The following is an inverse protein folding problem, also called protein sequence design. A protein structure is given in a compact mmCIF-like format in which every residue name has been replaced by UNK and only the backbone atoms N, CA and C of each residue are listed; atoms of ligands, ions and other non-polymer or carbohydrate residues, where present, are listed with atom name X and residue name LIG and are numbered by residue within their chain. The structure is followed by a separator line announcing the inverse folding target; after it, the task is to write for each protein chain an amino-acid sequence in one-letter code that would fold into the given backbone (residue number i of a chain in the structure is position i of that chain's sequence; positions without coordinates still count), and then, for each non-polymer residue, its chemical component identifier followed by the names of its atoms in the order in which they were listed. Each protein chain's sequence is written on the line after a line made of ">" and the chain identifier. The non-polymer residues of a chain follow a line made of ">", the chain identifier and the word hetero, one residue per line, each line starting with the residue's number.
data_IF_279662600781
#
_entry.id   IF_279662600781
#
_cell.length_a   1.000
_cell.length_b   1.000
_cell.length_c   1.000
_cell.angle_alpha   90.00
_cell.angle_beta   90.00
_cell.angle_gamma   90.00
#
_symmetry.space_group_name_H-M   'P 1'
#
loop_
_entity.id
_entity.type
_entity.pdbx_description
1 polymer ?
#
# COMPACT_ATOMS: atom_id res chain seq x y z
N UNK A 1 -14.67 -0.72 -0.51
CA UNK A 1 -13.23 -0.78 -1.29
C UNK A 1 -13.55 -0.51 -2.96
N UNK A 2 -13.63 1.12 -3.55
CA UNK A 2 -14.07 1.52 -4.42
C UNK A 2 -13.21 1.14 -5.56
N UNK A 3 -11.58 0.76 -5.28
CA UNK A 3 -10.48 0.75 -5.81
C UNK A 3 -9.98 -0.60 -6.01
N UNK A 4 -10.75 -1.45 -5.93
CA UNK A 4 -10.77 -2.93 -5.96
C UNK A 4 -10.57 -2.99 -7.57
N UNK A 5 -9.94 -4.11 -7.83
CA UNK A 5 -10.09 -4.12 -9.37
C UNK A 5 -10.72 -4.97 -9.87
N UNK A 6 -11.35 -4.86 -10.77
CA UNK A 6 -12.87 -5.77 -11.15
C UNK A 6 -12.07 -7.22 -11.46
N UNK A 7 -11.14 -7.72 -11.80
CA UNK A 7 -10.83 -9.29 -11.84
C UNK A 7 -10.58 -9.56 -10.54
N UNK A 8 -10.87 -9.15 -9.59
CA UNK A 8 -11.21 -9.68 -8.25
C UNK A 8 -12.52 -9.79 -7.78
N UNK A 9 -13.67 -9.21 -8.85
CA UNK A 9 -14.57 -8.94 -8.58
C UNK A 9 -15.30 -10.30 -8.79
N UNK A 10 -14.69 -11.71 -8.96
CA UNK A 10 -15.34 -12.99 -9.80
C UNK A 10 -15.47 -12.42 -10.90
N UNK A 11 -15.40 -11.63 -11.96
CA UNK A 11 -16.11 -11.80 -13.60
C UNK A 11 -15.30 -12.24 -14.46
N UNK A 12 -16.37 -12.83 -15.39
CA UNK A 12 -15.15 -13.51 -16.22
C UNK A 12 -13.89 -12.75 -17.11
N UNK A 13 -12.84 -13.41 -17.47
CA UNK A 13 -11.41 -12.90 -17.56
C UNK A 13 -12.03 -12.17 -19.42
N UNK A 14 -13.08 -12.71 -20.12
CA UNK A 14 -13.01 -12.35 -21.31
C UNK A 14 -14.17 -10.68 -20.97
N UNK A 15 -15.01 -10.72 -19.84
CA UNK A 15 -15.30 -9.37 -19.85
C UNK A 15 -14.55 -8.84 -19.14
N UNK A 16 -13.78 -9.09 -17.98
CA UNK A 16 -12.38 -7.90 -17.80
C UNK A 16 -12.04 -7.05 -19.04
N UNK A 17 -11.10 -8.40 -19.68
CA UNK A 17 -10.61 -7.57 -21.11
C UNK A 17 -11.28 -6.99 -21.75
N UNK A 18 -12.35 -7.06 -22.01
CA UNK A 18 -13.49 -5.86 -23.21
C UNK A 18 -13.49 -4.39 -21.86
N UNK A 19 -14.13 -4.84 -20.80
CA UNK A 19 -14.20 -3.89 -19.38
C UNK A 19 -12.72 -2.62 -19.78
N UNK A 20 -11.77 -3.32 -19.59
CA UNK A 20 -10.35 -2.54 -19.45
C UNK A 20 -10.01 -1.70 -21.03
N UNK A 21 -10.42 -2.47 -22.28
CA UNK A 21 -10.70 -1.51 -23.59
C UNK A 21 -10.95 -0.55 -23.24
N UNK A 22 -12.20 -0.74 -22.59
CA UNK A 22 -12.84 1.04 -22.44
C UNK A 22 -12.39 1.90 -21.17
N UNK A 23 -11.21 0.98 -20.30
CA UNK A 23 -10.40 1.85 -19.18
C UNK A 23 -11.42 1.94 -17.89
N UNK A 24 -11.98 0.95 -17.72
CA UNK A 24 -13.01 0.31 -16.70
C UNK A 24 -11.95 -0.70 -16.04
N UNK A 25 -11.38 -0.25 -15.43
CA UNK A 25 -10.59 -1.81 -14.46
C UNK A 25 -10.63 -1.29 -12.97
N UNK A 26 -11.88 -0.79 -12.37
CA UNK A 26 -11.93 -0.82 -10.85
C UNK A 26 -13.36 -1.76 -10.55
N UNK A 27 -14.16 -1.32 -9.72
CA UNK A 27 -15.33 -1.37 -9.34
C UNK A 27 -15.74 -0.81 -8.55
N UNK A 28 -14.89 1.02 -8.85
CA UNK A 28 -15.63 2.29 -8.67
C UNK A 28 -15.92 2.74 -10.13
N UNK A 29 -15.17 2.49 -11.07
CA UNK A 29 -15.22 2.74 -12.33
C UNK A 29 -16.34 2.04 -13.53
N UNK A 30 -16.56 1.08 -13.15
CA UNK A 30 -17.69 -0.14 -13.39
C UNK A 30 -18.96 1.07 -12.58
N UNK A 31 -19.13 1.18 -11.52
CA UNK A 31 -20.37 1.53 -10.68
C UNK A 31 -20.62 2.78 -10.78
N UNK A 32 -19.72 3.34 -11.77
CA UNK A 32 -19.98 5.08 -11.90
C UNK A 32 -20.83 5.02 -12.67
N UNK A 33 -20.96 4.27 -13.97
CA UNK A 33 -21.63 4.04 -15.38
C UNK A 33 -22.83 3.78 -15.21
N UNK A 34 -23.40 4.55 -16.10
CA UNK A 34 -25.14 4.18 -16.44
C UNK A 34 -25.78 2.54 -16.60
N UNK A 35 -26.20 2.25 -16.39
CA UNK A 35 -26.79 1.01 -16.96
C UNK A 35 -26.81 0.93 -18.40
N UNK A 36 -27.19 1.75 -19.49
CA UNK A 36 -27.20 2.01 -20.71
C UNK A 36 -25.54 2.36 -21.09
N UNK A 37 -24.58 2.85 -20.62
CA UNK A 37 -23.29 2.85 -20.55
C UNK A 37 -22.04 0.92 -20.64
N UNK A 38 -22.88 0.81 -19.45
CA UNK A 38 -23.18 -0.75 -19.69
C UNK A 38 -23.56 -1.53 -20.90
N UNK A 39 -24.55 -1.77 -20.49
CA UNK A 39 -25.15 -2.43 -21.70
C UNK A 39 -24.04 -2.34 -23.40
N UNK A 40 -23.77 -0.85 -23.20
CA UNK A 40 -23.28 -0.45 -24.48
C UNK A 40 -21.85 -1.37 -24.58
N UNK A 41 -20.84 -0.70 -23.39
CA UNK A 41 -19.58 -1.48 -22.93
C UNK A 41 -19.64 -2.82 -23.12
N UNK A 42 -20.52 -3.68 -22.48
CA UNK A 42 -20.50 -5.05 -22.30
C UNK A 42 -21.05 -5.70 -23.42
N UNK A 43 -21.92 -5.54 -24.10
CA UNK A 43 -22.51 -6.33 -25.00
C UNK A 43 -23.52 -7.00 -24.70
N UNK A 44 -24.20 -6.54 -23.07
CA UNK A 44 -24.79 -7.23 -22.61
C UNK A 44 -26.45 -6.89 -22.13
N UNK A 45 -27.30 -7.89 -22.59
CA UNK A 45 -28.64 -7.20 -22.42
C UNK A 45 -28.71 -6.52 -20.80
N UNK A 46 -30.41 -6.00 -20.53
CA UNK A 46 -30.22 -5.27 -19.29
C UNK A 46 -30.81 -5.93 -18.49
N UNK A 47 -30.98 -7.16 -18.08
CA UNK A 47 -31.10 -8.00 -17.24
C UNK A 47 -29.64 -8.46 -16.74
N UNK A 48 -28.70 -8.94 -17.76
CA UNK A 48 -27.69 -9.38 -17.58
C UNK A 48 -26.54 -7.79 -16.89
N UNK A 49 -26.78 -6.90 -17.33
CA UNK A 49 -25.88 -6.04 -16.98
C UNK A 49 -26.18 -5.90 -15.34
N UNK A 50 -27.95 -5.89 -15.22
CA UNK A 50 -28.74 -5.73 -13.83
C UNK A 50 -27.57 -6.88 -12.67
N UNK A 51 -27.38 -7.90 -13.08
CA UNK A 51 -27.19 -9.21 -12.71
C UNK A 51 -25.18 -8.96 -12.32
N UNK A 52 -24.53 -7.95 -13.47
CA UNK A 52 -23.43 -7.80 -13.11
C UNK A 52 -23.47 -6.61 -12.35
N UNK A 53 -24.05 -5.77 -11.96
CA UNK A 53 -23.96 -4.60 -11.49
C UNK A 53 -24.58 -4.89 -9.88
N UNK A 54 -25.07 -5.85 -9.30
CA UNK A 54 -25.43 -6.85 -8.56
C UNK A 54 -24.03 -7.41 -7.86
N UNK A 55 -23.35 -7.86 -9.10
CA UNK A 55 -22.22 -8.94 -8.28
C UNK A 55 -20.85 -8.24 -7.68
N UNK A 56 -20.77 -6.81 -9.25
CA UNK A 56 -19.58 -5.97 -8.37
C UNK A 56 -19.62 -5.33 -7.13
N UNK A 57 -21.24 -4.91 -7.43
CA UNK A 57 -21.58 -4.51 -5.96
C UNK A 57 -21.26 -5.19 -4.77
N UNK A 58 -21.79 -6.20 -4.65
CA UNK A 58 -21.35 -7.38 -3.63
C UNK A 58 -19.69 -7.53 -3.56
N UNK A 59 -19.25 -7.53 -4.43
CA UNK A 59 -17.56 -7.87 -5.02
C UNK A 59 -17.11 -6.04 -3.90
N UNK A 60 -17.32 -5.33 -3.83
CA UNK A 60 -16.74 -3.93 -3.05
C UNK A 60 -17.44 -3.45 -1.72
N UNK A 61 -18.56 -4.05 -1.59
CA UNK A 61 -19.13 -3.74 -0.58
C UNK A 61 -19.01 -4.06 0.98
N UNK A 62 -18.61 -3.46 1.65
CA UNK A 62 -18.19 -3.53 3.08
C UNK A 62 -19.14 -5.17 3.51
N UNK A 63 -18.92 -5.99 4.38
CA UNK A 63 -19.45 -7.18 5.00
C UNK A 63 -20.11 -6.62 6.41
N UNK A 64 -21.08 -6.71 6.05
CA UNK A 64 -21.83 -6.12 8.15
C UNK A 64 -20.96 -6.99 9.24
N UNK A 65 -20.68 -6.75 10.00
CA UNK A 65 -20.00 -7.60 11.19
C UNK A 65 -20.07 -6.50 12.44
N UNK A 66 -20.63 -7.34 13.67
CA UNK A 66 -20.83 -6.82 14.90
C UNK A 66 -19.55 -6.36 15.50
N UNK A 67 -19.78 -5.12 16.46
CA UNK A 67 -18.71 -4.71 17.12
C UNK A 67 -17.94 -5.31 18.14
N UNK A 68 -18.99 -7.00 18.48
CA UNK A 68 -18.65 -7.80 19.06
C UNK A 68 -17.49 -8.75 18.30
N UNK A 69 -18.04 -9.16 16.86
CA UNK A 69 -16.68 -9.98 16.16
C UNK A 69 -15.45 -9.03 15.84
N UNK A 70 -16.20 -7.69 16.10
CA UNK A 70 -15.00 -7.04 15.47
C UNK A 70 -13.53 -6.72 16.95
N UNK A 71 -14.16 -7.19 18.02
CA UNK A 71 -13.42 -7.24 19.40
C UNK A 71 -12.46 -8.09 18.98
N UNK A 72 -13.66 -9.49 18.80
CA UNK A 72 -12.74 -10.64 18.97
C UNK A 72 -11.69 -11.09 17.68
N UNK A 73 -11.38 -10.71 16.59
CA UNK A 73 -10.87 -10.62 15.71
C UNK A 73 -9.09 -9.98 15.81
N UNK A 74 -9.52 -8.76 16.93
CA UNK A 74 -8.32 -8.47 17.56
C UNK A 74 -7.73 -8.78 18.37
N UNK A 75 -8.41 -9.78 19.28
CA UNK A 75 -7.69 -10.69 20.35
C UNK A 75 -7.25 -12.14 19.39
N UNK A 76 -7.80 -12.62 18.47
CA UNK A 76 -6.93 -13.59 17.80
C UNK A 76 -5.60 -13.83 17.07
N UNK A 77 -5.24 -12.80 16.92
CA UNK A 77 -4.22 -12.54 15.89
C UNK A 77 -3.26 -11.38 16.28
N UNK A 78 -2.91 -10.86 17.66
CA UNK A 78 -2.09 -9.52 17.90
C UNK A 78 -0.79 -9.15 17.16
N UNK A 79 -0.06 -10.79 16.94
CA UNK A 79 1.46 -10.57 16.65
C UNK A 79 0.94 -10.17 15.03
N UNK A 80 0.45 -10.22 14.26
CA UNK A 80 -0.30 -10.09 13.10
C UNK A 80 -0.44 -8.51 12.98
N UNK A 81 -1.26 -7.78 13.91
CA UNK A 81 -1.68 -6.41 13.79
C UNK A 81 -0.85 -5.51 13.62
N UNK A 82 0.96 -6.02 13.94
CA UNK A 82 1.70 -4.46 14.16
C UNK A 82 2.84 -5.01 14.02
N UNK A 83 3.65 -4.04 13.55
CA UNK A 83 4.81 -4.05 12.83
C UNK A 83 5.80 -3.34 14.02
N UNK A 84 5.82 -3.94 15.39
CA UNK A 84 7.20 -3.19 16.64
C UNK A 84 8.19 -2.05 15.66
N UNK A 85 8.09 -1.13 16.67
CA UNK A 85 9.01 -0.03 15.94
C UNK A 85 10.67 -0.37 16.66
N UNK A 86 9.94 -1.64 17.77
CA UNK A 86 11.30 -1.60 18.42
C UNK A 86 11.92 -0.19 19.44
N UNK A 87 10.94 0.54 19.77
CA UNK A 87 11.34 1.99 20.32
C UNK A 87 10.02 1.68 21.13
N UNK A 88 10.36 1.40 22.73
CA UNK A 88 9.15 0.89 23.79
C UNK A 88 8.83 2.14 23.90
N UNK A 89 8.97 3.36 24.03
CA UNK A 89 7.83 4.49 24.00
C UNK A 89 7.11 4.79 23.29
N UNK A 90 7.48 4.51 21.79
CA UNK A 90 7.22 4.40 20.58
C UNK A 90 5.51 3.60 20.65
N UNK A 91 6.44 2.40 20.39
CA UNK A 91 5.20 1.21 20.10
C UNK A 91 4.00 1.45 21.51
N UNK A 92 4.26 1.76 22.69
CA UNK A 92 3.18 2.33 24.05
C UNK A 92 2.45 3.26 23.29
N UNK A 93 2.34 4.25 22.63
CA UNK A 93 2.07 5.37 22.28
C UNK A 93 1.19 4.78 20.78
N UNK A 94 1.89 4.25 19.92
CA UNK A 94 1.22 2.99 19.10
C UNK A 94 0.52 1.78 19.26
N UNK A 95 0.08 1.50 20.02
CA UNK A 95 -0.48 -0.05 20.80
C UNK A 95 0.61 -1.24 20.50
N UNK A 96 1.44 -1.08 19.96
CA UNK A 96 1.99 -2.08 19.60
C UNK A 96 2.85 -1.79 17.86
N UNK A 97 3.19 -0.77 18.06
CA UNK A 97 3.91 -0.46 16.85
C UNK A 97 2.99 -0.12 15.31
N UNK A 98 3.57 -0.12 14.18
CA UNK A 98 2.68 0.24 13.13
C UNK A 98 1.86 -0.33 13.21
N UNK A 99 0.42 -0.05 12.74
CA UNK A 99 -0.35 -0.87 12.45
C UNK A 99 -0.14 -1.40 11.14
N UNK A 100 -0.35 -3.02 10.58
CA UNK A 100 -0.80 -3.24 9.63
C UNK A 100 -2.32 -3.39 9.12
N UNK A 101 -2.64 -3.24 7.62
CA UNK A 101 -3.78 -2.96 6.96
C UNK A 101 -4.05 -1.19 7.23
N UNK A 102 -3.60 -0.58 7.91
CA UNK A 102 -3.30 1.15 7.81
C UNK A 102 -2.10 1.99 7.11
N UNK A 103 -2.81 2.80 6.79
CA UNK A 103 -1.73 3.97 6.33
C UNK A 103 -1.47 4.60 7.27
N UNK A 104 -0.23 5.15 7.77
CA UNK A 104 0.61 5.93 8.71
C UNK A 104 1.07 6.74 8.03
N UNK A 105 0.97 8.01 8.63
CA UNK A 105 1.77 9.62 7.57
C UNK A 105 2.74 9.65 8.70
N UNK A 106 3.80 9.93 8.22
CA UNK A 106 4.86 10.02 9.30
C UNK A 106 5.56 11.74 8.83
N UNK A 107 4.36 13.01 10.11
CA UNK A 107 4.83 14.09 9.32
C UNK A 107 6.49 14.34 10.56
N UNK A 108 6.97 15.34 9.64
CA UNK A 108 7.98 16.42 10.48
C UNK A 108 8.84 17.66 9.20
N UNK A 109 9.35 18.49 9.74
CA UNK A 109 10.46 18.99 9.22
C UNK A 109 11.55 18.18 8.88
N UNK A 110 12.13 18.52 7.66
CA UNK A 110 13.66 18.15 6.94
C UNK A 110 15.01 18.01 8.35
N UNK A 111 15.57 16.72 8.12
CA UNK A 111 16.35 16.40 9.40
C UNK A 111 15.80 15.61 10.71
N UNK A 112 14.09 15.97 10.65
CA UNK A 112 14.33 15.49 11.98
C UNK A 112 14.85 13.33 11.87
N UNK A 113 15.20 12.98 10.94
CA UNK A 113 15.55 11.76 10.92
C UNK A 113 14.12 10.74 10.59
N UNK A 114 13.27 11.38 9.60
CA UNK A 114 12.05 10.47 8.90
C UNK A 114 12.55 9.11 7.78
N UNK A 115 13.87 9.77 6.83
CA UNK A 115 14.30 8.72 6.11
C UNK A 115 14.99 7.54 7.18
N UNK A 116 15.80 8.01 7.86
CA UNK A 116 16.55 6.65 9.15
C UNK A 116 15.35 5.98 9.79
N UNK A 117 14.26 6.36 10.15
CA UNK A 117 13.19 5.51 10.42
C UNK A 117 12.54 4.56 9.69
N UNK A 118 12.43 5.13 8.49
CA UNK A 118 11.89 4.19 6.87
C UNK A 118 12.63 3.04 6.80
N UNK A 119 14.25 3.74 7.08
CA UNK A 119 15.12 2.36 6.60
C UNK A 119 14.94 1.68 7.73
N UNK A 120 15.41 2.03 9.15
CA UNK A 120 15.11 0.70 10.08
C UNK A 120 14.26 0.06 10.23
N UNK A 121 12.62 0.55 9.99
CA UNK A 121 11.28 0.12 9.87
C UNK A 121 11.47 -0.94 8.55
N UNK A 122 12.46 -0.74 7.40
CA UNK A 122 12.26 -1.63 6.32
C UNK A 122 13.50 -3.04 6.93
N UNK A 123 13.90 -2.95 8.38
CA UNK A 123 15.27 -3.87 8.77
C UNK A 123 14.11 -4.75 9.37
N UNK A 124 13.51 -4.02 9.88
CA UNK A 124 12.39 -4.68 11.22
C UNK A 124 11.07 -5.60 10.30
N UNK A 125 10.86 -5.40 9.48
CA UNK A 125 9.86 -5.90 8.48
C UNK A 125 10.48 -7.46 7.66
N UNK A 126 11.69 -7.31 7.55
CA UNK A 126 12.30 -8.10 7.29
C UNK A 126 13.08 -9.44 7.85
N UNK A 127 13.07 -9.07 9.53
CA UNK A 127 13.06 -10.05 10.64
C UNK A 127 11.79 -11.10 10.49
N UNK A 128 12.41 -12.40 11.08
CA UNK A 128 11.44 -13.36 11.88
C UNK A 128 10.18 -13.06 12.72
N UNK A 129 9.25 -13.01 12.53
CA UNK A 129 8.10 -12.89 13.23
C UNK A 129 8.26 -13.40 14.70
N UNK A 130 9.01 -14.42 15.42
CA UNK A 130 9.68 -14.44 16.27
C UNK A 130 10.66 -13.16 16.84
N UNK A 131 10.94 -12.62 16.26
CA UNK A 131 12.00 -11.35 16.66
C UNK A 131 11.20 -9.81 16.38
N UNK A 132 9.32 -10.00 16.11
CA UNK A 132 8.63 -8.89 15.78
C UNK A 132 8.54 -8.67 14.86
N UNK A 133 9.53 -9.31 13.92
CA UNK A 133 9.01 -8.69 12.09
C UNK A 133 7.65 -9.24 11.59
N UNK A 134 7.76 -9.43 10.05
CA UNK A 134 6.55 -9.69 9.58
C UNK A 134 6.75 -10.95 8.28
N UNK A 135 8.30 -11.11 8.53
CA UNK A 135 9.30 -12.29 7.42
C UNK A 135 9.11 -12.32 6.56
N UNK A 136 9.03 -10.98 5.50
CA UNK A 136 8.53 -10.86 4.05
C UNK A 136 9.29 -10.07 3.26
N UNK A 137 8.85 -9.03 2.17
CA UNK A 137 9.70 -8.44 1.48
C UNK A 137 9.03 -6.58 1.60
N UNK A 138 10.34 -5.82 1.41
CA UNK A 138 9.65 -4.12 1.54
C UNK A 138 9.81 -3.35 0.05
N UNK A 139 8.55 -3.07 0.06
CA UNK A 139 8.89 -1.99 -1.10
C UNK A 139 9.11 -0.42 -0.48
N UNK A 140 9.98 -0.03 -1.25
CA UNK A 140 10.79 1.61 -0.76
C UNK A 140 10.44 2.10 -2.25
N UNK A 141 9.58 3.10 -2.10
CA UNK A 141 9.54 3.79 -2.98
C UNK A 141 10.29 5.15 -2.65
N UNK A 142 11.44 5.52 -2.72
CA UNK A 142 12.02 6.57 -3.10
C UNK A 142 12.01 7.59 -3.99
N UNK A 143 11.91 8.94 -3.63
CA UNK A 143 11.61 10.39 -4.40
C UNK A 143 12.56 11.61 -4.35
N UNK A 144 13.62 11.10 -3.31
CA UNK A 144 14.58 12.60 -3.08
C UNK A 144 16.23 11.77 -3.32
N UNK A 145 15.71 10.40 -3.62
CA UNK A 145 17.24 9.43 -4.11
C UNK A 145 18.17 9.40 -2.49
N UNK A 146 17.41 9.56 -1.57
CA UNK A 146 18.09 9.50 0.27
C UNK A 146 18.13 8.27 0.77
N UNK A 147 17.47 6.93 0.14
CA UNK A 147 18.28 5.51 0.26
C UNK A 147 19.37 5.45 0.08
N UNK A 148 19.64 4.52 1.73
CA UNK A 148 21.42 4.18 1.73
C UNK A 148 21.50 2.71 1.64
N UNK A 149 21.85 2.11 1.03
CA UNK A 149 21.85 0.72 0.97
C UNK A 149 23.40 0.22 2.55
N UNK A 150 24.14 0.96 2.47
CA UNK A 150 25.29 0.96 3.39
C UNK A 150 24.57 1.66 4.57
N UNK A 151 24.04 2.48 5.03
CA UNK A 151 23.01 2.68 5.96
C UNK A 151 22.29 1.51 6.47
N UNK A 152 21.26 0.94 5.33
CA UNK A 152 20.48 -0.01 5.78
C UNK A 152 21.06 -1.05 6.48
N UNK A 153 22.43 -1.30 5.84
CA UNK A 153 23.12 -2.69 6.37
C UNK A 153 24.23 -2.44 7.60
N UNK A 154 24.39 -0.78 8.19
CA UNK A 154 24.95 -0.69 9.33
C UNK A 154 23.96 -0.49 10.41
N UNK A 155 22.41 -0.07 10.16
CA UNK A 155 21.19 -0.15 11.12
C UNK A 155 21.09 -2.01 11.41
N UNK A 156 21.15 -2.56 10.47
CA UNK A 156 20.70 -3.91 10.51
C UNK A 156 21.86 -4.55 11.52
N UNK A 157 23.34 -4.45 10.85
CA UNK A 157 24.61 -5.05 11.85
C UNK A 157 24.36 -4.82 13.21
N UNK A 158 24.00 -3.32 13.55
CA UNK A 158 24.27 -2.61 14.95
C UNK A 158 23.10 -2.93 16.12
N UNK A 159 21.69 -3.18 14.95
CA UNK A 159 20.59 -3.73 16.24
C UNK A 159 20.22 -4.48 16.25
N UNK A 160 21.17 -5.46 15.48
CA UNK A 160 20.41 -6.80 15.94
C UNK A 160 21.62 -7.67 15.37
N UNK A 161 23.26 -7.44 15.91
CA UNK A 161 24.23 -8.38 15.75
C UNK A 161 24.18 -9.60 15.55
N UNK A 162 23.29 -9.88 16.36
CA UNK A 162 23.27 -11.33 16.64
C UNK A 162 22.37 -12.35 15.40
N UNK A 163 21.73 -11.42 15.31
CA UNK A 163 21.09 -12.21 14.42
C UNK A 163 21.48 -11.69 12.78
N UNK A 164 22.00 -10.52 12.39
CA UNK A 164 23.29 -10.51 11.12
C UNK A 164 24.42 -10.62 11.42
N UNK A 165 24.79 -11.99 12.04
CA UNK A 165 26.20 -12.07 12.24
C UNK A 165 27.17 -12.68 10.55
N UNK A 166 26.07 -12.86 9.91
CA UNK A 166 26.83 -13.38 8.62
C UNK A 166 26.77 -12.28 7.25
N UNK A 167 27.53 -12.45 6.39
CA UNK A 167 27.21 -11.72 5.19
C UNK A 167 25.70 -12.17 4.26
N UNK A 168 25.47 -13.63 4.52
CA UNK A 168 24.74 -14.22 3.71
C UNK A 168 23.15 -13.36 4.62
N UNK A 169 22.98 -13.37 5.70
CA UNK A 169 21.94 -13.06 6.40
C UNK A 169 21.42 -11.19 5.91
N UNK A 170 22.80 -10.36 6.36
CA UNK A 170 22.45 -9.27 5.17
C UNK A 170 22.65 -9.51 3.53
N UNK A 171 22.71 -10.32 3.42
CA UNK A 171 22.79 -10.15 1.55
C UNK A 171 21.01 -11.00 1.32
N UNK A 172 20.58 -11.73 2.40
CA UNK A 172 18.78 -11.86 2.08
C UNK A 172 18.27 -11.08 2.77
N UNK A 173 18.64 -10.18 3.61
CA UNK A 173 17.92 -8.84 3.67
C UNK A 173 17.94 -7.55 2.92
N UNK A 174 18.66 -7.49 2.42
CA UNK A 174 18.93 -6.33 1.15
C UNK A 174 18.27 -7.26 0.26
N UNK A 175 18.49 -8.20 -0.19
CA UNK A 175 17.50 -8.75 -1.63
C UNK A 175 16.51 -8.85 -1.29
N UNK A 176 15.50 -8.98 0.12
CA UNK A 176 14.34 -8.63 0.41
C UNK A 176 13.63 -7.17 0.31
N UNK A 177 14.45 -6.21 0.24
CA UNK A 177 13.93 -4.72 -0.16
C UNK A 177 14.42 -4.42 -1.05
N UNK A 178 12.93 -4.24 -2.00
CA UNK A 178 12.62 -3.44 -3.76
C UNK A 178 12.37 -2.20 -3.32
N UNK A 179 13.62 -1.46 -3.86
CA UNK A 179 13.85 0.09 -4.38
C UNK A 179 13.06 0.40 -5.74
N UNK A 180 12.35 1.47 -5.06
CA UNK A 180 11.94 2.14 -6.38
C UNK A 180 12.40 3.52 -6.52
N UNK A 181 13.19 4.28 -7.45
CA UNK A 181 13.14 5.67 -7.40
C UNK A 181 12.39 6.08 -8.71
N UNK A 182 11.23 6.57 -8.17
CA UNK A 182 10.17 7.87 -8.25
C UNK A 182 9.68 9.22 -8.84
N UNK A 183 10.61 10.18 -9.27
CA UNK A 183 10.91 11.52 -8.82
C UNK A 183 9.68 12.44 -9.36
N UNK A 184 8.83 12.01 -10.11
CA UNK A 184 7.55 12.81 -9.89
C UNK A 184 5.94 12.14 -10.08
N UNK A 185 5.25 13.03 -9.73
CA UNK A 185 3.87 12.47 -9.09
C UNK A 185 3.33 11.65 -10.26
N UNK A 186 3.29 11.68 -11.89
CA UNK A 186 2.91 10.79 -12.59
C UNK A 186 3.53 9.11 -11.95
N UNK A 187 5.13 8.86 -11.98
CA UNK A 187 5.34 8.50 -11.92
C UNK A 187 5.31 7.38 -10.22
N UNK A 188 5.20 7.65 -9.64
CA UNK A 188 5.11 7.53 -7.80
C UNK A 188 3.24 6.75 -8.29
N UNK A 189 2.49 7.38 -8.87
CA UNK A 189 0.84 7.28 -8.83
C UNK A 189 1.29 6.16 -10.04
N UNK A 190 1.93 5.86 -10.99
CA UNK A 190 2.18 4.70 -11.67
C UNK A 190 2.80 3.42 -11.24
N UNK A 191 3.39 3.82 -9.78
CA UNK A 191 4.18 2.66 -9.08
C UNK A 191 2.93 2.33 -8.22
N UNK A 192 2.25 3.14 -7.79
CA UNK A 192 1.11 3.05 -6.80
C UNK A 192 -0.04 1.63 -7.01
N UNK A 193 0.16 2.37 -8.43
CA UNK A 193 -1.17 1.68 -9.86
C UNK A 193 -0.91 -0.23 -9.93
N UNK A 194 0.80 -0.17 -9.86
CA UNK A 194 1.13 -1.38 -10.59
C UNK A 194 1.44 -2.31 -9.03
N UNK A 195 1.54 -1.99 -7.48
CA UNK A 195 1.95 -2.44 -6.54
C UNK A 195 1.13 -3.79 -6.35
N UNK A 196 0.13 -4.01 -6.54
CA UNK A 196 -1.04 -5.15 -5.91
C UNK A 196 -0.36 -6.52 -6.79
N UNK A 197 0.33 -6.42 -7.88
CA UNK A 197 0.93 -7.54 -8.64
C UNK A 197 2.55 -7.88 -7.93
N UNK A 198 2.71 -6.89 -7.42
CA UNK A 198 4.50 -7.09 -7.01
C UNK A 198 4.25 -7.32 -5.62
N UNK A 199 2.67 -7.01 -4.52
CA UNK A 199 2.71 -7.55 -3.27
C UNK A 199 2.66 -9.21 -3.09
N UNK A 200 1.81 -9.33 -4.64
CA UNK A 200 1.66 -10.83 -4.38
C UNK A 200 2.78 -11.68 -4.70
N UNK A 201 3.59 -11.24 -5.73
CA UNK A 201 4.64 -11.87 -6.17
C UNK A 201 5.92 -11.91 -5.45
N UNK A 202 5.94 -11.02 -4.85
CA UNK A 202 7.04 -10.49 -4.09
C UNK A 202 6.88 -10.99 -2.65
N UNK A 203 5.43 -10.98 -1.95
CA UNK A 203 5.44 -11.29 -0.77
C UNK A 203 5.76 -10.53 0.09
N UNK A 204 4.91 -8.80 -0.43
CA UNK A 204 5.96 -7.80 0.39
C UNK A 204 4.93 -8.17 2.05
N UNK A 205 5.23 -7.38 2.84
CA UNK A 205 4.85 -7.13 4.22
C UNK A 205 5.26 -5.62 4.34
N UNK A 206 5.67 -5.10 4.05
CA UNK A 206 5.91 -2.88 3.82
C UNK A 206 5.48 -2.48 3.31
N UNK A 207 5.14 -1.36 2.95
CA UNK A 207 5.25 -0.23 1.73
C UNK A 207 5.85 0.69 3.12
N UNK A 208 6.82 1.42 1.78
CA UNK A 208 7.35 2.78 2.45
C UNK A 208 6.98 3.74 1.02
N UNK A 209 6.82 4.80 1.13
CA UNK A 209 7.00 5.89 0.34
C UNK A 209 7.75 7.15 1.02
N UNK A 210 8.84 7.52 0.80
CA UNK A 210 9.56 8.15 1.03
C UNK A 210 10.17 9.53 0.35
N UNK A 211 9.36 10.60 -0.10
CA UNK A 211 8.05 11.29 0.96
C UNK A 211 6.60 11.60 -0.31
N UNK A 212 6.16 11.05 -0.04
CA UNK A 212 5.15 11.51 -1.66
C UNK A 212 5.19 13.19 -1.46
N UNK A 213 4.98 13.90 -0.12
CA UNK A 213 5.42 15.16 0.20
C UNK A 213 6.48 15.91 -1.00
N UNK A 214 7.40 15.35 -1.55
CA UNK A 214 8.68 15.87 -2.42
C UNK A 214 7.90 15.97 -3.70
N UNK A 215 7.34 14.95 -4.39
CA UNK A 215 7.09 15.29 -5.60
C UNK A 215 5.93 16.33 -5.72
N UNK A 216 5.05 16.11 -5.05
CA UNK A 216 4.16 17.37 -4.47
C UNK A 216 4.49 18.47 -4.79
N UNK A 217 5.69 19.02 -3.92
CA UNK A 217 6.04 20.56 -3.54
C UNK A 217 7.32 20.73 -5.36
N UNK A 218 7.68 19.48 -5.84
CA UNK A 218 8.49 20.04 -6.47
C UNK A 218 7.67 20.89 -7.62
N UNK A 219 6.12 19.73 -8.04
CA UNK A 219 5.54 19.90 -9.23
C UNK A 219 4.40 20.78 -9.15
N UNK A 220 3.88 20.76 -7.67
CA UNK A 220 2.90 21.76 -7.65
C UNK A 220 3.18 23.13 -7.11
N UNK A 221 3.65 24.34 -7.34
CA UNK A 221 3.46 25.55 -7.64
C UNK A 221 1.95 26.43 -6.57
N UNK A 222 2.03 26.42 -5.22
CA UNK A 222 0.64 26.97 -4.71
C UNK A 222 0.06 28.14 -5.03
N UNK A 223 1.03 29.09 -6.15
CA UNK A 223 0.71 30.32 -6.48
C UNK A 223 0.06 30.28 -7.57
N UNK A 224 -0.46 29.05 -8.33
CA UNK A 224 -0.68 28.81 -10.01
C UNK A 224 -1.72 28.66 -9.32
N UNK A 225 -3.05 28.83 -10.07
CA UNK A 225 -4.59 28.63 -9.99
C UNK A 225 -4.98 27.21 -10.87
N UNK A 226 -5.79 26.38 -10.17
CA UNK A 226 -5.56 24.86 -10.86
C UNK A 226 -4.44 23.86 -10.14
N UNK A 227 -3.62 24.35 -9.63
CA UNK A 227 -2.55 23.45 -9.19
C UNK A 227 -3.28 22.41 -7.80
N UNK A 228 -4.27 23.29 -7.41
CA UNK A 228 -4.72 22.72 -6.21
C UNK A 228 -5.41 22.14 -6.09
N UNK A 229 -6.54 21.47 -7.49
CA UNK A 229 -7.42 20.73 -7.94
C UNK A 229 -6.42 18.95 -8.54
N UNK A 230 -5.39 19.51 -9.10
CA UNK A 230 -4.12 18.22 -9.84
C UNK A 230 -3.54 17.71 -8.40
N UNK A 231 -3.15 18.54 -7.81
CA UNK A 231 -2.83 17.82 -6.40
C UNK A 231 -3.81 17.21 -5.50
N UNK A 232 -4.68 17.73 -4.96
CA UNK A 232 -6.13 16.93 -4.23
C UNK A 232 -6.10 16.01 -5.12
N UNK A 233 -6.07 15.75 -6.12
CA UNK A 233 -6.54 14.78 -7.08
C UNK A 233 -5.61 13.36 -7.02
N UNK A 234 -4.14 13.48 -7.10
CA UNK A 234 -3.23 12.67 -7.05
C UNK A 234 -2.94 12.68 -5.74
N UNK A 235 -3.08 13.39 -4.58
CA UNK A 235 -3.22 12.53 -3.54
C UNK A 235 -4.19 11.78 -2.70
N UNK A 236 -5.31 12.05 -3.17
CA UNK A 236 -6.45 11.31 -2.58
C UNK A 236 -7.03 10.06 -3.68
N UNK A 237 -6.33 9.95 -5.16
CA UNK A 237 -6.00 9.09 -5.82
C UNK A 237 -5.02 7.81 -5.40
N UNK A 238 -3.83 8.67 -4.67
CA UNK A 238 -2.88 7.69 -4.28
C UNK A 238 -3.44 6.95 -2.89
N UNK A 239 -3.94 7.98 -2.03
CA UNK A 239 -4.14 7.71 -1.00
C UNK A 239 -5.17 6.28 -0.77
N UNK A 240 -6.53 6.53 -1.87
CA UNK A 240 -7.67 5.70 -1.71
C UNK A 240 -6.91 4.42 -2.59
N UNK A 241 -6.07 3.89 -3.22
CA UNK A 241 -5.50 2.70 -3.55
C UNK A 241 -4.11 2.01 -2.35
N UNK A 242 -3.44 3.31 -1.65
CA UNK A 242 -2.67 2.84 -0.93
C UNK A 242 -3.66 2.13 0.50
N UNK A 243 -4.67 3.07 1.21
CA UNK A 243 -5.70 2.22 2.06
C UNK A 243 -6.24 1.04 1.35
N UNK A 244 -6.41 0.87 0.29
CA UNK A 244 -7.47 -0.41 -0.35
C UNK A 244 -5.82 -1.73 -0.47
N UNK A 245 -4.64 -1.47 -0.79
CA UNK A 245 -3.63 -2.34 -0.44
C UNK A 245 -3.27 -2.73 0.82
N UNK A 246 -3.33 -1.64 1.78
CA UNK A 246 -2.95 -1.71 2.98
C UNK A 246 -4.06 -2.73 3.68
N UNK A 247 -5.47 -2.49 3.23
CA UNK A 247 -6.58 -3.37 4.15
C UNK A 247 -6.59 -4.72 3.49
N UNK A 248 -6.48 -5.01 2.24
CA UNK A 248 -6.05 -6.08 1.32
C UNK A 248 -5.44 -7.23 1.81
N UNK A 249 -4.26 -6.54 1.48
CA UNK A 249 -3.50 -7.38 2.56
C UNK A 249 -3.05 -7.57 3.85
N UNK A 250 -3.34 -6.77 4.57
CA UNK A 250 -2.99 -6.45 6.10
C UNK A 250 -1.55 -6.56 6.10
N UNK A 251 -1.12 -5.14 5.45
CA UNK A 251 0.52 -4.79 5.42
C UNK A 251 0.31 -3.16 5.84
N UNK A 252 1.45 -2.95 6.86
CA UNK A 252 1.62 -1.88 7.36
C UNK A 252 1.85 -0.31 5.70
N UNK A 253 1.40 0.59 5.81
CA UNK A 253 1.71 1.53 4.31
C UNK A 253 2.04 2.78 5.01
#
# INVERSE_FOLDING_TARGET
>A
MAAKKLRRARLSQELCERLSRHQINTCQDFLCLSLLELMKVTGQSYYDVQKLLRKVSRACAPKMQTAYEMKLRKSVNPSSAFLSTTLHSLDEVLHGGVPCGSLTELTSPPGCGKTQFCIMVSVLATLPVSMGGLDGAVIYIDTESAFSAERLIEIAGNRFPTYFDSDEKLFCMTRSIHLYRELTCGSVLKRIMSLEEEIISKKVKLIIIDSVASVVRKEFDTKLQGNLAERSNFLARGASVLKYLAEEFSIPV
#
